data_IF_248017945186
#
_entry.id   IF_248017945186
#
_cell.length_a   1.000
_cell.length_b   1.000
_cell.length_c   1.000
_cell.angle_alpha   90.00
_cell.angle_beta   90.00
_cell.angle_gamma   90.00
#
_symmetry.space_group_name_H-M   'P 1'
#
loop_
_entity.id
_entity.type
_entity.pdbx_description
1 polymer ?
#
# COMPACT_ATOMS: atom_id res chain seq x y z
N UNK A 1 2.08 -22.40 8.31
CA UNK A 1 2.57 -20.98 7.76
C UNK A 1 3.68 -21.30 7.08
N UNK A 2 4.84 -21.80 7.30
CA UNK A 2 5.37 -22.26 6.03
C UNK A 2 5.20 -22.50 4.68
N UNK A 3 4.33 -23.02 4.59
CA UNK A 3 2.89 -23.21 3.25
C UNK A 3 2.29 -22.25 2.74
N UNK A 4 1.94 -21.13 3.71
CA UNK A 4 1.66 -20.13 3.40
C UNK A 4 2.78 -18.76 3.04
N UNK A 5 3.90 -18.76 2.68
CA UNK A 5 4.82 -18.59 2.36
C UNK A 5 5.25 -17.64 0.84
N UNK A 6 4.79 -19.06 -0.15
CA UNK A 6 4.56 -18.64 -1.42
C UNK A 6 3.36 -17.48 -1.19
N UNK A 7 2.96 -17.44 -0.64
CA UNK A 7 1.35 -16.51 -0.90
C UNK A 7 1.43 -15.35 -0.28
N UNK A 8 3.11 -14.65 0.46
CA UNK A 8 3.33 -13.40 0.19
C UNK A 8 4.38 -12.42 -0.42
N UNK A 9 5.00 -13.05 -1.46
CA UNK A 9 5.64 -12.33 -2.11
C UNK A 9 5.33 -12.77 -3.39
N UNK A 10 5.62 -11.30 -4.31
CA UNK A 10 6.07 -11.10 -5.82
C UNK A 10 7.55 -11.28 -5.43
N UNK A 11 8.21 -12.26 -5.77
CA UNK A 11 9.42 -12.84 -5.73
C UNK A 11 9.78 -13.78 -4.72
N UNK A 12 9.20 -14.70 -3.97
CA UNK A 12 9.25 -16.12 -3.83
C UNK A 12 8.59 -16.72 -4.56
N UNK A 13 8.98 -16.40 -5.84
CA UNK A 13 8.45 -17.75 -6.72
C UNK A 13 8.00 -19.37 -6.19
N UNK A 14 6.80 -19.37 -5.88
CA UNK A 14 6.02 -20.75 -6.34
C UNK A 14 6.03 -20.90 -7.90
N UNK A 15 6.49 -20.09 -8.36
CA UNK A 15 7.11 -20.38 -10.15
C UNK A 15 8.54 -20.30 -10.43
N UNK A 16 9.19 -20.83 -11.25
CA UNK A 16 10.53 -21.01 -11.04
C UNK A 16 11.42 -20.15 -12.13
N UNK A 17 12.23 -19.30 -11.38
CA UNK A 17 12.73 -18.49 -12.28
C UNK A 17 12.82 -16.90 -11.58
N UNK A 18 14.29 -16.57 -11.20
CA UNK A 18 15.66 -16.87 -11.51
C UNK A 18 16.33 -15.96 -10.34
N UNK A 19 17.13 -16.39 -9.79
CA UNK A 19 18.69 -15.76 -10.07
C UNK A 19 19.80 -17.06 -9.53
N UNK A 20 19.51 -17.69 -10.63
CA UNK A 20 21.11 -18.63 -10.54
C UNK A 20 21.73 -18.44 -11.79
N UNK A 21 22.07 -18.02 -12.99
CA UNK A 21 22.92 -18.93 -13.96
C UNK A 21 23.69 -20.55 -13.52
N UNK A 22 22.53 -21.19 -13.52
CA UNK A 22 23.36 -22.55 -13.51
C UNK A 22 21.71 -23.57 -13.60
N UNK A 23 21.58 -24.23 -14.57
CA UNK A 23 20.43 -25.30 -15.21
C UNK A 23 20.03 -25.75 -14.00
N UNK A 24 18.32 -25.39 -14.05
CA UNK A 24 16.94 -25.67 -13.30
C UNK A 24 15.97 -25.25 -14.34
N UNK A 25 15.74 -26.06 -15.19
CA UNK A 25 14.14 -25.73 -15.87
C UNK A 25 12.91 -26.02 -15.64
N UNK A 26 12.68 -26.34 -14.15
CA UNK A 26 11.50 -26.89 -13.46
C UNK A 26 10.98 -26.61 -12.38
N UNK A 27 10.85 -25.17 -11.80
CA UNK A 27 10.65 -24.16 -10.80
C UNK A 27 9.15 -23.70 -11.13
N UNK A 28 8.74 -23.24 -12.23
CA UNK A 28 6.66 -23.20 -12.56
C UNK A 28 5.79 -24.10 -12.14
N UNK A 29 6.23 -25.09 -12.23
CA UNK A 29 5.30 -25.96 -11.85
C UNK A 29 5.41 -27.07 -10.61
N UNK A 30 5.91 -26.35 -9.59
CA UNK A 30 6.10 -26.67 -8.26
C UNK A 30 4.25 -26.74 -7.36
N UNK A 31 3.54 -26.01 -7.94
CA UNK A 31 2.20 -25.86 -7.13
C UNK A 31 1.16 -25.55 -8.65
N UNK A 32 1.07 -26.03 -9.63
CA UNK A 32 0.37 -25.68 -10.36
C UNK A 32 -0.95 -25.09 -9.87
N UNK A 33 -1.92 -26.22 -9.33
CA UNK A 33 -2.99 -25.93 -8.61
C UNK A 33 -3.13 -24.75 -8.12
N UNK A 34 -2.34 -24.53 -6.91
CA UNK A 34 -2.53 -23.45 -6.03
C UNK A 34 -2.34 -22.30 -6.56
N UNK A 35 -1.87 -21.98 -7.63
CA UNK A 35 -1.49 -20.71 -9.16
C UNK A 35 -2.71 -20.72 -9.57
N UNK A 36 -3.30 -21.75 -9.95
CA UNK A 36 -4.50 -21.72 -10.77
C UNK A 36 -5.66 -21.51 -9.72
N UNK A 37 -5.74 -21.63 -8.50
CA UNK A 37 -6.66 -21.35 -7.60
C UNK A 37 -6.71 -19.78 -7.30
N UNK A 38 -5.14 -19.37 -6.91
CA UNK A 38 -5.17 -17.79 -6.81
C UNK A 38 -5.81 -17.33 -7.97
N UNK A 39 -5.41 -17.33 -9.57
CA UNK A 39 -5.78 -16.85 -10.81
C UNK A 39 -7.19 -16.44 -11.26
N UNK A 40 -7.69 -17.62 -10.35
CA UNK A 40 -9.29 -17.91 -10.51
C UNK A 40 -9.72 -17.12 -9.19
N UNK A 41 -9.15 -16.56 -8.22
CA UNK A 41 -9.74 -15.90 -6.42
C UNK A 41 -9.50 -14.58 -6.94
N UNK A 42 -8.41 -13.91 -8.17
CA UNK A 42 -8.01 -12.80 -8.50
C UNK A 42 -9.41 -12.44 -9.83
N UNK A 43 -10.26 -13.26 -9.92
CA UNK A 43 -11.07 -13.06 -10.51
C UNK A 43 -12.43 -12.83 -10.12
N UNK A 44 -12.68 -12.64 -8.80
CA UNK A 44 -13.82 -12.97 -7.54
C UNK A 44 -13.66 -11.41 -6.81
N UNK A 45 -14.19 -10.38 -7.51
CA UNK A 45 -14.46 -9.14 -6.71
C UNK A 45 -14.39 -8.96 -5.69
N UNK A 46 -14.93 -9.34 -4.35
CA UNK A 46 -14.70 -9.79 -3.05
C UNK A 46 -13.32 -9.86 -2.73
N UNK A 47 -12.85 -11.11 -3.12
CA UNK A 47 -11.17 -11.46 -2.85
C UNK A 47 -10.34 -10.52 -3.61
N UNK A 48 -10.90 -9.59 -4.67
CA UNK A 48 -9.39 -8.95 -4.97
C UNK A 48 -9.64 -7.77 -4.13
N UNK A 49 -10.95 -7.00 -4.29
CA UNK A 49 -10.83 -5.88 -4.29
C UNK A 49 -10.92 -5.88 -2.08
N UNK A 50 -10.90 -7.03 -1.64
CA UNK A 50 -11.27 -6.80 -0.06
C UNK A 50 -10.30 -7.73 0.57
N UNK A 51 -10.24 -8.99 0.20
CA UNK A 51 -9.63 -10.24 0.69
C UNK A 51 -8.10 -10.71 0.50
N UNK A 52 -7.43 -10.68 -0.50
CA UNK A 52 -6.26 -11.02 -1.21
C UNK A 52 -4.99 -10.25 -0.12
N UNK A 53 -5.51 -9.17 0.51
CA UNK A 53 -3.77 -8.61 1.11
C UNK A 53 -2.64 -7.97 0.10
N UNK A 54 -1.72 -7.60 0.97
CA UNK A 54 -1.05 -7.35 -0.09
C UNK A 54 0.56 -7.57 0.32
N UNK A 55 1.68 -7.86 -0.42
CA UNK A 55 2.56 -8.25 -0.02
C UNK A 55 3.40 -7.47 1.40
N UNK A 56 3.29 -6.20 0.92
CA UNK A 56 3.76 -5.15 1.89
C UNK A 56 3.27 -5.41 3.49
N UNK A 57 2.04 -5.18 3.47
CA UNK A 57 0.96 -5.46 5.00
C UNK A 57 1.47 -6.78 5.28
N UNK A 58 1.40 -8.07 4.61
CA UNK A 58 1.30 -9.54 4.77
C UNK A 58 3.38 -9.42 5.80
N UNK A 59 4.12 -8.67 4.52
CA UNK A 59 5.28 -8.81 5.64
C UNK A 59 5.29 -7.70 6.95
N UNK A 60 4.89 -7.09 7.20
CA UNK A 60 4.77 -6.39 8.25
C UNK A 60 4.16 -6.83 9.54
N UNK A 61 3.24 -7.48 8.97
CA UNK A 61 2.62 -8.86 10.52
C UNK A 61 3.76 -10.00 10.45
N UNK A 62 4.19 -10.61 9.20
CA UNK A 62 5.06 -12.18 9.71
C UNK A 62 6.38 -11.48 9.96
N UNK A 63 7.30 -9.80 10.03
CA UNK A 63 7.58 -9.60 10.47
C UNK A 63 7.92 -8.79 12.12
N UNK A 64 6.55 -8.92 12.41
CA UNK A 64 6.48 -8.03 13.87
C UNK A 64 6.19 -9.35 14.92
N UNK A 65 5.59 -10.69 14.64
CA UNK A 65 5.32 -11.83 15.48
C UNK A 65 6.46 -12.28 15.75
N UNK A 66 6.32 -12.89 16.72
CA UNK A 66 7.54 -13.89 17.81
C UNK A 66 7.50 -15.39 17.31
N UNK A 67 6.71 -15.36 16.04
CA UNK A 67 6.51 -17.22 15.55
C UNK A 67 7.73 -17.99 15.02
N UNK A 68 9.10 -16.81 14.51
CA UNK A 68 9.98 -17.43 13.94
C UNK A 68 11.24 -17.86 14.91
N UNK A 69 11.41 -18.66 15.09
CA UNK A 69 12.09 -19.40 16.19
C UNK A 69 13.71 -18.87 16.15
N UNK A 70 13.92 -17.79 16.49
CA UNK A 70 15.07 -17.70 17.52
C UNK A 70 15.13 -15.90 17.74
N UNK A 71 15.54 -15.69 19.26
CA UNK A 71 16.05 -14.06 19.58
C UNK A 71 16.83 -13.91 18.85
N UNK A 72 17.80 -14.24 17.84
CA UNK A 72 19.09 -13.35 17.23
C UNK A 72 18.44 -12.96 15.99
N UNK A 73 17.24 -12.89 16.00
CA UNK A 73 16.78 -12.48 14.72
C UNK A 73 15.76 -11.76 14.57
N UNK A 74 15.62 -10.89 15.99
CA UNK A 74 14.23 -9.64 15.91
C UNK A 74 15.23 -8.39 15.08
N UNK A 75 14.29 -8.31 14.49
CA UNK A 75 14.04 -6.73 13.63
C UNK A 75 13.38 -6.27 14.06
N UNK A 76 13.95 -4.69 14.70
CA UNK A 76 13.18 -3.78 14.49
C UNK A 76 11.55 -3.81 13.66
N UNK A 77 10.90 -2.96 13.96
CA UNK A 77 9.78 -2.67 13.05
C UNK A 77 10.63 -1.97 11.62
N UNK A 78 11.90 -1.49 12.04
CA UNK A 78 12.58 -1.00 10.97
C UNK A 78 13.39 -1.40 10.88
N UNK A 79 14.16 -2.53 11.06
CA UNK A 79 15.60 -3.17 10.53
C UNK A 79 15.20 -4.54 9.54
N UNK A 80 14.02 -4.32 8.46
CA UNK A 80 13.97 -4.92 7.66
C UNK A 80 15.13 -5.37 6.40
N UNK A 81 16.32 -5.02 7.29
CA UNK A 81 17.39 -4.54 6.72
C UNK A 81 18.79 -4.08 7.67
N UNK A 82 19.61 -4.18 8.47
CA UNK A 82 20.69 -5.58 8.08
C UNK A 82 21.00 -6.48 9.07
N UNK A 83 20.54 -7.82 8.68
CA UNK A 83 21.43 -8.66 9.34
C UNK A 83 20.97 -10.31 9.18
N UNK A 84 20.93 -10.72 7.70
CA UNK A 84 19.64 -11.96 7.43
C UNK A 84 19.01 -11.38 6.08
N UNK A 85 19.65 -11.09 4.91
CA UNK A 85 19.29 -9.89 3.82
C UNK A 85 17.67 -10.38 3.64
N UNK A 86 16.62 -9.71 3.48
CA UNK A 86 14.96 -10.04 2.86
C UNK A 86 15.14 -8.47 2.11
N UNK A 87 16.38 -8.36 1.43
CA UNK A 87 16.20 -7.43 0.89
C UNK A 87 15.46 -7.37 -0.74
N UNK A 88 14.44 -6.71 -0.85
CA UNK A 88 13.53 -6.49 -2.15
C UNK A 88 14.70 -6.21 -3.56
N UNK A 89 14.43 -6.68 -4.26
CA UNK A 89 14.93 -6.13 -6.21
C UNK A 89 14.49 -4.95 -6.25
N UNK A 90 15.22 -4.15 -6.52
CA UNK A 90 14.50 -2.91 -7.28
C UNK A 90 13.19 -2.60 -7.75
N UNK A 91 12.91 -3.93 -8.53
CA UNK A 91 11.59 -4.13 -9.49
C UNK A 91 10.85 -4.71 -8.57
N UNK A 92 11.14 -5.36 -7.34
CA UNK A 92 9.63 -5.62 -6.77
C UNK A 92 9.16 -4.63 -5.62
N UNK A 93 10.46 -3.16 -5.44
CA UNK A 93 10.16 -2.25 -5.00
C UNK A 93 9.40 -1.54 -6.12
N UNK A 94 9.70 -1.47 -7.28
CA UNK A 94 8.98 -0.97 -8.60
C UNK A 94 7.49 -1.59 -8.54
N UNK A 95 7.66 -2.89 -8.51
CA UNK A 95 6.14 -3.36 -8.74
C UNK A 95 5.30 -2.88 -7.52
N UNK A 96 5.66 -2.91 -6.32
CA UNK A 96 4.98 -2.30 -5.06
C UNK A 96 4.86 -1.03 -5.31
N UNK A 97 5.30 -0.20 -5.41
CA UNK A 97 5.34 1.25 -6.09
C UNK A 97 4.32 1.63 -6.94
N UNK A 98 4.70 0.72 -8.12
CA UNK A 98 3.52 1.02 -9.38
C UNK A 98 2.39 0.23 -9.26
N UNK A 99 1.78 -0.24 -7.86
CA UNK A 99 0.41 -0.59 -8.26
C UNK A 99 -0.14 -1.75 -8.26
N UNK A 100 0.70 -2.96 -8.37
CA UNK A 100 0.18 -4.28 -8.58
C UNK A 100 -1.32 -4.60 -8.20
N UNK A 101 -2.14 -3.71 -7.31
CA UNK A 101 -3.38 -4.04 -7.04
C UNK A 101 -4.44 -2.87 -7.94
N UNK A 102 -3.96 -3.01 -9.16
CA UNK A 102 -4.69 -1.82 -9.70
C UNK A 102 -6.14 -3.16 -10.22
N UNK A 103 -6.72 -3.35 -9.59
CA UNK A 103 -7.97 -3.55 -9.77
C UNK A 103 -9.07 -3.14 -11.05
N UNK A 104 -9.38 -3.75 -11.45
CA UNK A 104 -9.94 -3.37 -13.08
C UNK A 104 -10.94 -2.30 -12.88
N UNK A 105 -11.39 -1.52 -13.60
CA UNK A 105 -12.42 -0.47 -12.85
C UNK A 105 -13.88 -1.69 -12.76
N UNK A 106 -14.06 -2.47 -13.94
CA UNK A 106 -14.62 -3.20 -14.20
C UNK A 106 -15.50 -4.27 -13.00
N UNK A 107 -14.08 -4.70 -12.16
CA UNK A 107 -13.92 -5.59 -10.53
C UNK A 107 -14.41 -4.78 -9.98
N UNK A 108 -13.75 -3.35 -9.60
CA UNK A 108 -14.35 -2.56 -8.53
C UNK A 108 -15.99 -2.50 -8.74
N UNK A 109 -16.45 -1.80 -9.99
CA UNK A 109 -17.82 -2.06 -10.09
C UNK A 109 -18.93 -2.63 -9.34
N UNK A 110 -18.45 -4.26 -10.17
CA UNK A 110 -19.00 -5.40 -9.79
C UNK A 110 -18.80 -5.49 -8.40
N UNK A 111 -17.75 -5.19 -7.25
CA UNK A 111 -17.87 -5.39 -6.24
C UNK A 111 -18.55 -4.07 -5.35
N UNK A 112 -18.45 -3.11 -5.84
CA UNK A 112 -19.11 -1.82 -5.23
C UNK A 112 -20.53 -2.15 -5.36
N UNK A 113 -21.24 -2.76 -6.67
CA UNK A 113 -22.62 -2.49 -6.98
C UNK A 113 -23.56 -2.94 -5.73
N UNK A 114 -23.16 -4.21 -4.87
CA UNK A 114 -24.18 -4.46 -3.75
C UNK A 114 -23.73 -4.04 -2.83
N UNK A 115 -22.37 -2.94 -2.12
CA UNK A 115 -22.13 -2.81 -1.28
C UNK A 115 -22.50 -1.45 -0.79
N UNK A 116 -23.43 -1.12 -0.61
CA UNK A 116 -24.03 0.57 -0.24
C UNK A 116 -22.68 1.17 0.38
N UNK A 117 -22.16 1.11 1.19
CA UNK A 117 -20.74 0.94 1.91
C UNK A 117 -20.19 1.01 1.11
N UNK A 118 -19.81 0.51 -0.01
CA UNK A 118 -18.32 0.99 -0.20
C UNK A 118 -18.72 1.83 -1.80
N UNK A 119 -17.85 2.94 -1.65
CA UNK A 119 -17.67 3.60 -2.91
C UNK A 119 -17.97 3.56 -4.66
N UNK A 120 -18.89 3.37 -5.08
CA UNK A 120 -18.79 3.30 -6.40
C UNK A 120 -18.01 4.08 -7.23
N UNK A 121 -17.68 4.93 -7.02
CA UNK A 121 -17.01 5.80 -7.83
C UNK A 121 -15.54 5.89 -8.03
N UNK A 122 -15.21 4.63 -6.93
CA UNK A 122 -13.32 4.06 -7.24
C UNK A 122 -12.70 3.82 -5.84
N UNK A 123 -11.43 3.11 -5.90
CA UNK A 123 -11.16 2.61 -4.88
C UNK A 123 -10.54 3.86 -4.11
N UNK A 124 -9.57 4.86 -4.91
CA UNK A 124 -9.35 6.52 -4.46
C UNK A 124 -10.09 6.70 -3.34
N UNK A 125 -11.51 6.81 -3.81
CA UNK A 125 -12.98 7.47 -2.94
C UNK A 125 -13.09 7.11 -2.26
N UNK A 126 -13.06 5.74 -1.96
CA UNK A 126 -12.88 4.54 -0.68
C UNK A 126 -11.77 5.23 0.22
N UNK A 127 -10.51 5.13 -0.42
CA UNK A 127 -9.37 5.35 0.60
C UNK A 127 -9.88 7.19 0.83
N UNK A 128 -9.95 7.59 0.57
CA UNK A 128 -10.39 9.36 1.02
C UNK A 128 -11.08 9.04 2.06
N UNK A 129 -12.17 8.21 1.79
CA UNK A 129 -13.81 8.55 2.64
C UNK A 129 -13.10 7.74 3.90
N UNK A 130 -12.16 6.57 3.80
CA UNK A 130 -11.74 5.81 5.04
C UNK A 130 -10.45 6.90 6.14
N UNK A 131 -9.65 7.17 5.59
CA UNK A 131 -9.30 8.93 5.47
C UNK A 131 -10.04 9.57 6.89
N UNK A 132 -10.86 10.13 6.45
CA UNK A 132 -11.47 10.83 6.33
C UNK A 132 -12.19 10.66 7.65
N UNK A 133 -12.93 9.09 7.82
CA UNK A 133 -13.52 9.33 8.59
C UNK A 133 -12.67 8.91 10.24
N UNK A 134 -11.77 8.53 9.67
CA UNK A 134 -10.72 8.24 10.84
C UNK A 134 -9.36 8.72 11.19
N UNK A 135 -9.62 10.29 10.60
CA UNK A 135 -8.71 11.68 10.55
C UNK A 135 -8.62 11.88 12.15
N UNK A 136 -9.48 11.75 13.46
CA UNK A 136 -9.28 11.82 14.21
C UNK A 136 -8.17 10.94 15.13
N UNK A 137 -7.83 9.58 14.37
CA UNK A 137 -7.00 9.07 15.06
C UNK A 137 -5.85 8.65 14.27
N UNK A 138 -5.56 9.14 13.27
CA UNK A 138 -4.53 9.18 12.39
C UNK A 138 -4.03 10.49 13.01
N UNK A 139 -4.17 11.53 13.09
CA UNK A 139 -3.53 12.39 13.18
C UNK A 139 -2.76 12.87 14.68
N UNK A 140 -3.23 12.21 16.11
CA UNK A 140 -2.70 12.14 16.77
C UNK A 140 -1.69 10.97 17.03
N UNK A 141 -1.39 9.96 16.39
CA UNK A 141 -0.49 8.84 15.43
C UNK A 141 0.52 9.14 14.95
N UNK A 142 0.15 10.05 13.98
CA UNK A 142 0.97 10.57 13.09
C UNK A 142 2.13 11.79 13.75
N UNK A 143 1.16 12.40 14.73
CA UNK A 143 2.18 13.53 16.14
C UNK A 143 3.22 12.56 16.11
N UNK A 144 2.84 11.60 17.32
CA UNK A 144 3.67 10.81 18.06
C UNK A 144 5.08 9.87 17.23
N UNK A 145 4.42 9.29 15.96
CA UNK A 145 5.13 8.83 14.38
C UNK A 145 6.19 9.61 14.45
N UNK A 146 6.15 11.14 14.51
CA UNK A 146 7.26 12.20 13.91
C UNK A 146 8.10 12.60 15.36
N UNK A 147 7.76 12.32 16.43
CA UNK A 147 8.23 12.13 17.46
C UNK A 147 9.24 11.38 18.03
N UNK A 148 8.58 10.06 17.79
CA UNK A 148 9.30 8.98 17.86
C UNK A 148 10.08 7.90 16.94
N UNK A 149 9.84 8.07 16.15
CA UNK A 149 10.60 7.62 14.72
C UNK A 149 11.32 8.51 13.66
N UNK A 150 11.07 9.33 14.30
CA UNK A 150 11.85 10.84 13.59
C UNK A 150 11.73 10.91 12.18
N UNK A 151 11.01 11.85 11.87
CA UNK A 151 11.04 12.74 10.49
C UNK A 151 12.04 13.56 10.25
N UNK A 152 13.18 13.42 9.57
CA UNK A 152 14.42 13.66 9.34
C UNK A 152 14.39 14.94 8.25
N UNK A 153 12.94 15.30 7.97
CA UNK A 153 13.18 15.99 6.69
C UNK A 153 12.88 17.42 6.94
N UNK A 154 13.66 18.49 7.85
CA UNK A 154 13.91 19.87 7.73
C UNK A 154 14.04 20.10 9.41
N UNK A 155 14.37 21.34 9.45
CA UNK A 155 15.08 22.56 10.59
C UNK A 155 13.00 22.68 11.49
N UNK A 156 12.33 22.61 11.08
CA UNK A 156 10.98 22.86 12.19
C UNK A 156 10.03 21.60 12.05
N UNK A 157 9.60 21.40 13.05
CA UNK A 157 8.71 19.94 12.93
C UNK A 157 7.05 20.95 13.28
N UNK A 158 6.13 20.10 12.17
CA UNK A 158 4.98 20.82 11.55
C UNK A 158 4.16 20.75 13.11
N UNK A 159 3.73 21.52 12.98
CA UNK A 159 2.29 22.11 14.07
C UNK A 159 1.15 20.93 13.66
N UNK A 160 0.30 20.61 14.37
CA UNK A 160 -1.00 19.78 14.35
C UNK A 160 -1.86 20.48 13.35
N UNK A 161 -1.92 21.46 12.80
CA UNK A 161 -2.95 22.63 12.06
C UNK A 161 -2.08 21.91 10.64
N UNK A 162 -1.28 21.88 10.30
CA UNK A 162 0.13 21.63 8.90
C UNK A 162 0.18 20.66 8.73
N UNK A 163 0.09 19.62 9.98
CA UNK A 163 -0.51 17.96 9.32
C UNK A 163 -1.72 18.08 9.30
N UNK A 164 -2.84 18.49 9.66
CA UNK A 164 -4.09 18.36 9.14
C UNK A 164 -4.35 18.96 7.62
N UNK A 165 -3.81 20.09 7.87
CA UNK A 165 -4.21 20.63 6.22
C UNK A 165 -3.59 19.72 5.12
N UNK A 166 -2.80 19.29 5.71
CA UNK A 166 -2.01 17.99 4.72
C UNK A 166 -2.45 17.02 4.60
N UNK A 167 -3.15 16.39 5.73
CA UNK A 167 -4.02 15.35 5.51
C UNK A 167 -5.72 15.88 4.53
N UNK A 168 -5.57 16.52 4.53
CA UNK A 168 -7.08 17.21 3.54
C UNK A 168 -6.62 17.03 2.32
N UNK A 169 -5.18 17.78 2.51
CA UNK A 169 -5.02 17.99 0.77
C UNK A 169 -5.08 16.53 0.44
N UNK A 170 -4.60 15.33 1.03
CA UNK A 170 -4.49 13.85 0.45
C UNK A 170 -6.05 13.35 0.10
N UNK A 171 -7.00 14.28 1.05
CA UNK A 171 -8.37 13.68 0.76
C UNK A 171 -8.64 14.19 -0.53
N UNK A 172 -8.40 15.22 -0.48
CA UNK A 172 -8.92 16.25 -1.46
C UNK A 172 -7.85 15.63 -3.24
N UNK A 173 -6.63 15.36 -3.41
CA UNK A 173 -6.25 14.56 -4.20
C UNK A 173 -6.98 12.87 -4.69
N UNK A 174 -7.04 12.51 -3.45
CA UNK A 174 -7.54 10.90 -3.65
C UNK A 174 -9.41 11.29 -4.07
N UNK A 175 -9.45 12.50 -3.73
CA UNK A 175 -11.42 12.58 -4.49
C UNK A 175 -11.20 13.36 -5.99
N UNK A 176 -10.40 13.99 -6.35
CA UNK A 176 -10.05 14.24 -7.61
C UNK A 176 -9.52 12.84 -8.66
N UNK A 177 -8.83 11.94 -8.06
CA UNK A 177 -8.01 11.22 -8.74
C UNK A 177 -9.18 10.30 -9.18
N UNK A 178 -9.81 9.60 -8.23
CA UNK A 178 -11.53 9.20 -8.51
C UNK A 178 -12.42 9.65 -9.47
N UNK A 179 -12.63 10.99 -9.63
CA UNK A 179 -13.27 11.90 -10.47
C UNK A 179 -13.23 11.31 -11.80
N UNK A 180 -13.49 10.78 -12.74
CA UNK A 180 -13.48 10.17 -13.74
C UNK A 180 -13.99 10.43 -14.95
N UNK A 181 -15.38 11.42 -14.28
CA UNK A 181 -16.57 11.62 -15.39
C UNK A 181 -16.59 12.73 -15.93
N UNK A 182 -15.53 14.08 -15.38
CA UNK A 182 -15.43 15.20 -15.25
C UNK A 182 -13.99 15.68 -16.33
N UNK A 183 -14.57 16.18 -17.35
CA UNK A 183 -13.52 15.94 -18.57
C UNK A 183 -12.65 17.36 -18.75
N UNK A 184 -12.88 18.23 -17.68
CA UNK A 184 -12.07 19.58 -17.30
C UNK A 184 -10.81 19.66 -16.53
N UNK A 185 -10.27 18.63 -17.09
CA UNK A 185 -8.64 18.28 -16.80
C UNK A 185 -7.77 19.69 -16.23
N UNK A 186 -7.93 20.68 -17.31
CA UNK A 186 -7.01 21.75 -17.05
C UNK A 186 -7.51 22.35 -15.28
N UNK A 187 -8.83 22.46 -14.92
CA UNK A 187 -9.19 22.66 -13.39
C UNK A 187 -8.94 22.23 -12.44
N UNK A 188 -9.04 20.83 -12.93
CA UNK A 188 -8.42 19.12 -12.14
C UNK A 188 -6.85 19.78 -11.45
N UNK A 189 -6.00 20.11 -13.14
CA UNK A 189 -4.36 20.00 -12.64
C UNK A 189 -4.26 21.12 -12.10
N UNK A 190 -4.74 22.24 -11.88
CA UNK A 190 -4.67 23.19 -11.49
C UNK A 190 -5.01 23.40 -9.68
N UNK A 191 -5.87 22.82 -9.20
CA UNK A 191 -6.30 22.21 -8.15
C UNK A 191 -5.32 21.38 -7.74
N UNK A 192 -5.10 20.20 -8.11
CA UNK A 192 -3.68 19.22 -7.60
C UNK A 192 -2.39 19.85 -7.57
N UNK A 193 -2.35 20.56 -8.36
CA UNK A 193 -0.90 21.36 -8.20
C UNK A 193 -0.86 21.91 -7.42
N UNK A 194 -2.22 23.50 -6.69
CA UNK A 194 -2.23 23.50 -5.84
C UNK A 194 -2.24 23.04 -4.15
N UNK A 195 -2.82 21.95 -4.17
CA UNK A 195 -2.53 20.80 -2.72
C UNK A 195 -1.14 19.81 -2.69
N UNK A 196 -0.55 19.91 -4.13
CA UNK A 196 0.91 19.37 -4.13
C UNK A 196 1.96 20.25 -3.68
N UNK A 197 1.55 21.14 -3.70
CA UNK A 197 2.35 22.61 -2.76
C UNK A 197 2.83 22.45 -1.49
N UNK A 198 1.36 22.02 -0.86
CA UNK A 198 1.48 21.85 0.59
C UNK A 198 3.04 20.94 1.51
N UNK A 199 3.61 21.74 1.39
CA UNK A 199 5.58 20.75 2.12
C UNK A 199 5.10 20.24 3.12
N UNK A 200 3.98 19.44 3.77
CA UNK A 200 3.89 18.22 4.62
C UNK A 200 3.10 17.11 4.07
N UNK A 201 2.91 17.49 2.57
CA UNK A 201 2.05 16.15 1.75
C UNK A 201 2.66 15.00 1.78
N UNK A 202 3.89 15.23 1.94
CA UNK A 202 5.13 13.92 1.74
C UNK A 202 5.18 13.65 3.13
N UNK A 203 5.48 14.03 4.21
CA UNK A 203 4.94 13.68 5.56
C UNK A 203 4.04 13.16 5.77
N UNK A 204 3.04 13.09 5.53
CA UNK A 204 1.53 12.51 5.38
C UNK A 204 1.42 10.93 4.87
N UNK A 205 2.09 11.65 3.61
CA UNK A 205 1.72 9.86 2.75
C UNK A 205 2.89 9.27 2.81
N UNK A 206 3.94 9.59 3.59
CA UNK A 206 4.66 8.60 3.65
C UNK A 206 4.27 8.06 5.21
N UNK A 207 3.57 8.33 5.85
CA UNK A 207 2.92 8.16 7.28
C UNK A 207 2.04 7.05 7.04
N UNK A 208 1.47 7.46 6.29
CA UNK A 208 -0.29 6.55 5.59
C UNK A 208 0.56 5.42 5.11
N UNK A 209 1.51 5.54 4.07
CA UNK A 209 2.27 3.92 3.47
C UNK A 209 3.25 3.28 4.60
N UNK A 210 3.33 3.59 5.65
CA UNK A 210 3.73 3.04 6.62
C UNK A 210 3.13 2.54 7.88
N UNK A 211 1.64 3.04 7.97
CA UNK A 211 0.46 2.47 8.85
C UNK A 211 -0.48 1.62 8.20
N UNK A 212 -0.94 1.82 6.87
CA UNK A 212 -1.65 0.98 5.90
C UNK A 212 -1.36 -0.84 6.65
N UNK A 213 -2.12 -1.46 6.65
CA UNK A 213 -2.59 -2.63 6.64
C UNK A 213 -3.48 -3.07 5.90
N UNK A 214 -3.37 -4.16 4.42
CA UNK A 214 -4.36 -4.52 3.83
C UNK A 214 -4.24 -5.99 4.10
N UNK A 215 -5.41 -7.05 4.69
CA UNK A 215 -7.05 -6.20 4.10
C UNK A 215 -7.33 -5.66 5.46
N UNK A 216 -6.60 -5.34 6.46
CA UNK A 216 -7.15 -4.94 8.34
C UNK A 216 -7.92 -3.52 7.65
N UNK A 217 -7.48 -2.70 7.04
CA UNK A 217 -7.72 -1.38 7.45
C UNK A 217 -8.43 -0.57 6.37
N UNK A 218 -7.98 -1.22 4.80
CA UNK A 218 -8.81 -1.03 3.52
C UNK A 218 -8.04 -2.45 3.01
N UNK A 219 -9.53 -2.27 1.25
CA UNK A 219 -8.72 -3.58 0.72
C UNK A 219 -7.52 -3.09 -0.04
N UNK A 220 -7.34 -3.66 -1.05
CA UNK A 220 -5.67 -3.60 -1.53
C UNK A 220 -5.31 -2.09 -2.94
N UNK A 221 -6.71 -2.44 -3.29
CA UNK A 221 -6.66 -1.08 -4.34
C UNK A 221 -6.76 0.30 -3.80
N UNK A 222 -7.36 0.40 -2.62
CA UNK A 222 -7.24 1.69 -1.81
C UNK A 222 -6.10 1.67 -0.95
N UNK A 223 -5.36 0.49 -0.67
CA UNK A 223 -3.80 0.76 -0.26
C UNK A 223 -3.19 1.21 -1.54
N UNK A 224 -3.77 0.57 -2.71
CA UNK A 224 -2.58 1.26 -3.96
C UNK A 224 -2.47 2.22 -4.49
N UNK A 225 -3.71 3.19 -3.26
CA UNK A 225 -4.14 4.57 -4.19
C UNK A 225 -3.32 5.48 -3.49
N UNK A 226 -3.24 4.90 -2.19
CA UNK A 226 -2.28 5.83 -0.93
C UNK A 226 -0.75 5.93 -1.18
N UNK A 227 -0.29 4.19 -1.99
CA UNK A 227 1.03 3.91 -1.97
C UNK A 227 1.52 4.66 -3.87
N UNK A 228 0.57 4.68 -4.42
CA UNK A 228 0.89 5.60 -5.59
C UNK A 228 1.28 7.19 -4.93
N UNK A 229 0.12 7.61 -3.95
CA UNK A 229 0.55 9.35 -4.02
C UNK A 229 2.08 9.77 -3.19
N UNK A 230 2.40 8.64 -2.25
CA UNK A 230 3.40 8.48 -1.61
C UNK A 230 4.91 8.44 -2.32
N UNK A 231 4.60 7.58 -3.68
CA UNK A 231 5.79 7.59 -4.35
C UNK A 231 5.77 8.92 -5.25
N UNK A 232 4.55 9.78 -5.71
CA UNK A 232 4.76 10.70 -6.09
C UNK A 232 5.00 12.11 -5.64
N UNK A 233 5.63 11.99 -3.91
CA UNK A 233 5.52 12.63 -3.06
C UNK A 233 6.64 12.11 -2.05
N UNK A 234 7.98 11.71 -2.49
CA UNK A 234 8.86 10.91 -1.60
C UNK A 234 9.38 12.05 -0.80
N UNK A 235 10.02 11.56 0.42
CA UNK A 235 10.65 12.36 1.43
C UNK A 235 11.86 12.36 1.20
N UNK A 236 12.64 13.46 0.73
CA UNK A 236 13.88 13.33 0.20
C UNK A 236 14.76 13.53 1.82
#
# INVERSE_FOLDING_TARGET
>A
YAFQLPLFYSGLEPRGGSSEKNNSSNNSNRWPLLKDWYNAMDTIPPYACRIKGDALSWRKVLYVEPWWPSSDVWHSRYDVGHKGELLRSEEECADMYNGGGSVSKQLWMEYSKDRPYVSSAGPEVEAATIIFHNRCNILPDLERWIKEEGYHGGSCSPSFKDLDSALRSIIQILLLLGDKDNDDDDFKWDIFSKLCNNQHVNIVTTYLDKRVCVPRDMGSPCAASIRTLAKRFPCN
#
